data_IF_588890205733
#
_entry.id   IF_588890205733
#
_cell.length_a   1.000
_cell.length_b   1.000
_cell.length_c   1.000
_cell.angle_alpha   90.00
_cell.angle_beta   90.00
_cell.angle_gamma   90.00
#
_symmetry.space_group_name_H-M   'P 1'
#
loop_
_entity.id
_entity.type
_entity.pdbx_description
1 polymer ?
#
# COMPACT_ATOMS: atom_id res chain seq x y z
N UNK A 1 -26.28 48.09 27.51
CA UNK A 1 -25.39 46.92 28.15
C UNK A 1 -25.57 45.49 27.38
N UNK A 2 -27.01 45.03 27.31
CA UNK A 2 -27.33 43.57 26.82
C UNK A 2 -27.21 43.63 25.30
N UNK A 3 -27.69 44.45 24.56
CA UNK A 3 -27.55 44.40 23.13
C UNK A 3 -26.07 44.32 22.42
N UNK A 4 -25.34 44.79 22.74
CA UNK A 4 -23.61 44.72 22.85
C UNK A 4 -23.11 43.31 23.02
N UNK A 5 -23.64 42.45 24.31
CA UNK A 5 -23.40 41.13 25.09
C UNK A 5 -23.99 40.27 23.76
N UNK A 6 -25.18 40.55 23.27
CA UNK A 6 -25.91 39.82 22.12
C UNK A 6 -25.05 39.69 21.00
N UNK A 7 -24.76 41.36 20.96
CA UNK A 7 -23.80 41.10 19.58
C UNK A 7 -22.13 40.44 19.17
N UNK A 8 -21.46 40.44 20.63
CA UNK A 8 -20.80 39.87 21.07
C UNK A 8 -20.45 38.11 21.53
N UNK A 9 -21.85 37.92 21.34
CA UNK A 9 -21.79 35.84 21.68
C UNK A 9 -22.27 35.44 20.39
N UNK A 10 -23.08 36.35 19.50
CA UNK A 10 -23.35 36.20 17.97
C UNK A 10 -21.81 36.07 16.95
N UNK A 11 -20.96 37.15 17.52
CA UNK A 11 -19.56 36.83 16.55
C UNK A 11 -18.86 35.71 17.27
N UNK A 12 -18.93 35.23 18.58
CA UNK A 12 -18.41 34.26 19.00
C UNK A 12 -19.32 32.54 18.27
N UNK A 13 -20.19 32.55 17.79
CA UNK A 13 -20.85 31.64 17.79
C UNK A 13 -20.41 31.64 15.61
N UNK A 14 -20.17 32.45 15.07
CA UNK A 14 -19.70 32.38 13.64
C UNK A 14 -18.02 32.33 13.61
N UNK A 15 -17.56 32.50 14.89
CA UNK A 15 -16.23 32.24 14.86
C UNK A 15 -15.59 30.89 15.24
N UNK A 16 -16.59 30.35 15.38
CA UNK A 16 -16.54 28.34 15.35
C UNK A 16 -17.05 27.51 14.44
N UNK A 17 -17.15 28.45 13.25
CA UNK A 17 -17.06 27.17 11.71
C UNK A 17 -15.35 27.07 11.86
N UNK A 18 -15.00 25.74 12.39
CA UNK A 18 -13.77 25.26 12.31
C UNK A 18 -13.99 24.90 10.41
N UNK A 19 -12.81 25.20 9.66
CA UNK A 19 -12.47 25.48 9.10
C UNK A 19 -12.72 23.90 8.40
N UNK A 20 -13.24 23.26 8.77
CA UNK A 20 -13.22 21.86 8.08
C UNK A 20 -13.07 21.35 6.89
N UNK A 21 -12.03 20.96 6.55
CA UNK A 21 -11.52 20.44 5.30
C UNK A 21 -12.57 20.00 4.14
N UNK A 22 -13.01 21.04 3.11
CA UNK A 22 -14.61 20.40 2.53
C UNK A 22 -14.48 19.10 1.58
N UNK A 23 -14.74 18.16 2.18
CA UNK A 23 -14.38 16.80 1.13
C UNK A 23 -14.94 17.34 0.09
N UNK A 24 -14.27 17.00 -0.70
CA UNK A 24 -14.47 17.30 -2.38
C UNK A 24 -16.07 16.77 -2.90
N UNK A 25 -16.91 17.71 -2.90
CA UNK A 25 -18.25 17.23 -3.62
C UNK A 25 -18.32 16.37 -5.15
N UNK A 26 -19.29 14.99 -5.23
CA UNK A 26 -19.02 13.93 -5.71
C UNK A 26 -18.13 12.84 -5.73
N UNK A 27 -17.38 12.99 -4.83
CA UNK A 27 -16.56 11.15 -5.13
C UNK A 27 -17.42 10.51 -4.01
N UNK A 28 -17.21 9.22 -4.54
CA UNK A 28 -17.24 7.68 -3.53
C UNK A 28 -17.20 8.14 -2.09
N UNK A 29 -17.87 8.04 -1.37
CA UNK A 29 -17.65 7.92 0.13
C UNK A 29 -17.50 6.49 0.70
N UNK A 30 -16.67 5.80 1.24
CA UNK A 30 -16.43 4.76 1.37
C UNK A 30 -16.73 4.78 3.46
N UNK A 31 -18.04 4.43 3.76
CA UNK A 31 -17.99 4.34 5.18
C UNK A 31 -16.79 3.41 6.15
N UNK A 32 -15.95 3.62 7.16
CA UNK A 32 -15.19 2.28 7.69
C UNK A 32 -15.91 2.72 8.97
N UNK A 33 -16.59 1.88 9.38
CA UNK A 33 -16.88 1.00 10.95
C UNK A 33 -15.39 0.56 11.43
N UNK A 34 -15.48 0.93 12.85
CA UNK A 34 -14.23 0.08 13.99
C UNK A 34 -14.93 -0.45 14.74
N UNK A 35 -16.02 0.20 15.29
CA UNK A 35 -15.85 -0.44 16.50
C UNK A 35 -17.14 -2.10 16.66
N UNK A 36 -17.57 -2.17 15.59
CA UNK A 36 -18.75 -3.15 15.35
C UNK A 36 -17.86 -4.47 14.63
N UNK A 37 -16.86 -5.20 15.06
CA UNK A 37 -16.55 -6.09 14.92
C UNK A 37 -18.01 -7.45 14.00
N UNK A 38 -17.24 -7.89 13.09
CA UNK A 38 -18.33 -9.51 11.96
C UNK A 38 -18.31 -10.74 13.18
N UNK A 39 -20.02 -10.91 13.59
CA UNK A 39 -19.99 -11.27 14.69
C UNK A 39 -19.66 -13.61 13.81
N UNK A 40 -19.83 -13.04 12.29
CA UNK A 40 -19.72 -14.70 11.72
C UNK A 40 -18.91 -14.15 10.84
N UNK A 41 -17.84 -14.83 9.87
CA UNK A 41 -17.16 -14.68 9.04
C UNK A 41 -18.05 -15.28 7.71
N UNK A 42 -18.91 -16.45 7.83
CA UNK A 42 -19.57 -16.69 6.84
C UNK A 42 -20.56 -16.08 6.09
N UNK A 43 -20.84 -14.64 6.98
CA UNK A 43 -21.81 -13.48 5.65
C UNK A 43 -20.79 -13.09 4.76
N UNK A 44 -19.29 -13.34 4.63
CA UNK A 44 -18.61 -12.72 3.91
C UNK A 44 -17.40 -13.34 3.09
N UNK A 45 -17.14 -14.59 4.01
CA UNK A 45 -15.64 -15.43 3.43
C UNK A 45 -16.86 -16.69 2.69
N UNK A 46 -16.43 -17.21 1.65
CA UNK A 46 -16.80 -18.47 1.12
C UNK A 46 -15.32 -19.81 1.32
N UNK A 47 -14.25 -19.31 1.05
CA UNK A 47 -13.25 -20.59 1.53
C UNK A 47 -11.55 -19.56 1.99
N UNK A 48 -10.91 -20.47 2.12
CA UNK A 48 -9.62 -20.62 2.61
C UNK A 48 -9.10 -21.13 2.09
N UNK A 49 -7.98 -20.96 0.88
CA UNK A 49 -7.25 -21.54 0.21
C UNK A 49 -5.45 -21.09 0.80
N UNK A 50 -5.01 -22.06 0.73
CA UNK A 50 -3.76 -22.19 0.89
C UNK A 50 -3.03 -22.37 -0.28
N UNK A 51 -1.32 -21.53 -0.39
CA UNK A 51 -0.17 -22.14 -1.67
C UNK A 51 1.16 -21.58 -0.92
N UNK A 52 1.32 -23.16 -0.67
CA UNK A 52 2.70 -23.32 -0.36
C UNK A 52 3.79 -22.73 -1.29
N UNK A 53 4.83 -22.28 -0.95
CA UNK A 53 6.10 -21.80 -1.70
C UNK A 53 6.66 -22.78 -1.52
N UNK A 54 7.66 -23.33 -2.61
CA UNK A 54 8.31 -24.69 -3.15
C UNK A 54 9.63 -23.88 -1.97
N UNK A 55 10.26 -24.82 -1.55
CA UNK A 55 11.45 -24.94 -0.54
C UNK A 55 12.30 -25.75 -1.35
N UNK A 56 13.45 -25.13 -1.56
CA UNK A 56 14.80 -25.44 -1.74
C UNK A 56 15.60 -24.99 -1.44
N UNK A 57 17.10 -24.54 -1.57
CA UNK A 57 18.07 -24.46 -1.27
C UNK A 57 18.62 -22.94 -2.01
N UNK A 58 18.06 -23.19 -3.38
CA UNK A 58 18.38 -22.06 -4.36
C UNK A 58 16.13 -21.05 -4.55
N UNK A 59 16.26 -21.33 -3.56
CA UNK A 59 14.61 -20.12 -3.26
C UNK A 59 14.00 -20.53 -1.69
N UNK A 60 14.93 -20.27 -1.25
CA UNK A 60 14.74 -19.72 0.38
C UNK A 60 14.51 -18.56 0.91
N UNK A 61 13.52 -17.79 1.22
CA UNK A 61 12.93 -16.60 1.66
C UNK A 61 13.09 -16.86 3.06
N UNK A 62 14.02 -15.69 3.51
CA UNK A 62 14.04 -15.45 4.75
C UNK A 62 12.84 -14.47 5.06
N UNK A 63 13.22 -13.07 5.47
CA UNK A 63 12.50 -12.05 5.49
C UNK A 63 12.39 -11.17 3.97
N UNK A 64 11.23 -11.06 4.03
CA UNK A 64 10.19 -10.50 2.90
C UNK A 64 9.90 -8.78 3.14
N UNK A 65 9.84 -7.98 2.15
CA UNK A 65 9.67 -6.16 2.00
C UNK A 65 8.30 -6.31 1.46
N UNK A 66 8.12 -6.06 0.33
CA UNK A 66 6.85 -6.81 -0.57
C UNK A 66 6.82 -7.63 -1.18
N UNK A 67 5.36 -8.21 -1.41
CA UNK A 67 4.87 -9.33 -2.40
C UNK A 67 3.39 -8.72 -3.05
N UNK A 68 4.18 -9.29 -4.58
CA UNK A 68 2.86 -8.92 -5.59
C UNK A 68 2.28 -10.24 -6.46
N UNK A 69 1.52 -9.89 -6.64
CA UNK A 69 0.96 -11.29 -7.53
C UNK A 69 0.60 -10.26 -9.05
N UNK A 70 0.86 -11.50 -9.95
CA UNK A 70 0.44 -10.99 -11.45
C UNK A 70 -0.74 -11.93 -12.05
N UNK A 71 -1.72 -11.28 -12.14
CA UNK A 71 -3.16 -12.39 -12.48
C UNK A 71 -2.99 -13.01 -14.22
N UNK A 72 -2.22 -12.10 -14.65
CA UNK A 72 -2.18 -12.33 -16.33
C UNK A 72 -1.47 -12.93 -16.40
N UNK A 73 0.09 -13.43 -15.49
CA UNK A 73 1.07 -14.37 -15.45
C UNK A 73 0.56 -15.63 -14.99
N UNK A 74 -0.05 -15.36 -13.77
CA UNK A 74 -0.20 -15.80 -12.76
C UNK A 74 1.09 -16.43 -12.21
N UNK A 75 1.72 -15.30 -11.83
CA UNK A 75 3.14 -14.97 -11.03
C UNK A 75 2.96 -14.47 -9.77
N UNK A 76 3.46 -15.11 -8.64
CA UNK A 76 4.18 -14.26 -7.32
C UNK A 76 5.41 -13.89 -7.71
N UNK A 77 5.74 -12.53 -7.37
CA UNK A 77 7.35 -11.92 -7.09
C UNK A 77 7.36 -11.57 -5.31
N UNK A 78 8.47 -12.14 -5.18
CA UNK A 78 8.60 -11.81 -3.32
C UNK A 78 10.33 -10.69 -3.43
N UNK A 79 10.13 -9.81 -2.83
CA UNK A 79 11.11 -8.70 -2.84
C UNK A 79 11.47 -8.52 -1.13
N UNK A 80 12.95 -9.34 -1.05
CA UNK A 80 12.92 -9.66 0.30
C UNK A 80 14.41 -8.10 0.99
N UNK A 81 14.77 -8.46 2.29
CA UNK A 81 15.65 -7.70 2.65
C UNK A 81 17.00 -7.77 2.39
N UNK A 82 17.74 -8.42 1.74
CA UNK A 82 18.76 -8.32 0.70
C UNK A 82 18.12 -7.92 -0.20
N UNK A 83 17.56 -7.21 -0.43
CA UNK A 83 17.06 -7.20 -2.16
C UNK A 83 17.13 -7.60 -3.63
N UNK A 84 16.65 -9.20 -2.74
CA UNK A 84 16.72 -9.93 -3.96
C UNK A 84 15.02 -10.56 -3.78
N UNK A 85 14.45 -10.44 -5.83
CA UNK A 85 13.53 -10.88 -5.68
C UNK A 85 13.43 -12.40 -6.67
N UNK A 86 12.55 -13.13 -5.64
CA UNK A 86 12.24 -14.24 -5.97
C UNK A 86 11.27 -14.20 -7.04
N UNK A 87 11.02 -15.19 -7.98
CA UNK A 87 9.63 -15.69 -8.47
C UNK A 87 8.82 -16.85 -8.48
N UNK A 88 7.96 -17.06 -8.09
CA UNK A 88 7.25 -18.81 -7.93
C UNK A 88 6.08 -17.97 -9.32
N UNK A 89 5.07 -19.22 -9.26
CA UNK A 89 3.91 -19.36 -10.37
C UNK A 89 2.84 -19.48 -9.20
N UNK A 90 1.30 -19.37 -9.87
CA UNK A 90 0.50 -19.44 -8.95
C UNK A 90 0.28 -19.97 -8.17
N UNK A 91 0.90 -21.66 -8.17
CA UNK A 91 0.84 -22.70 -7.79
C UNK A 91 1.88 -22.59 -6.84
N UNK A 92 2.67 -21.91 -6.91
CA UNK A 92 3.64 -21.83 -5.61
C UNK A 92 5.34 -22.46 -5.89
N UNK A 93 5.37 -23.01 -7.41
CA UNK A 93 6.66 -23.33 -7.57
C UNK A 93 7.52 -22.14 -8.02
N UNK A 94 8.85 -22.71 -7.65
CA UNK A 94 9.91 -21.79 -7.93
C UNK A 94 9.79 -21.47 -9.27
N UNK A 95 10.87 -20.55 -9.76
CA UNK A 95 10.84 -20.15 -11.03
C UNK A 95 12.24 -19.44 -10.98
N UNK A 96 12.83 -18.62 -10.62
CA UNK A 96 13.69 -18.30 -10.61
C UNK A 96 13.71 -17.06 -9.28
N UNK A 97 15.27 -16.45 -9.21
CA UNK A 97 15.76 -15.31 -8.32
C UNK A 97 16.76 -14.43 -8.91
N UNK A 98 16.98 -13.13 -8.62
CA UNK A 98 17.71 -12.16 -8.87
C UNK A 98 18.82 -12.20 -7.72
N UNK A 99 19.56 -13.50 -7.31
CA UNK A 99 20.85 -13.40 -6.21
C UNK A 99 22.09 -13.17 -6.71
N UNK A 100 22.04 -13.49 -8.27
CA UNK A 100 23.26 -13.31 -9.58
C UNK A 100 23.24 -12.38 -10.32
N UNK A 101 22.40 -11.19 -10.07
CA UNK A 101 21.87 -9.79 -10.63
C UNK A 101 22.64 -9.04 -9.84
N UNK A 102 22.97 -9.36 -8.65
CA UNK A 102 23.02 -8.11 -7.48
C UNK A 102 25.08 -7.26 -7.69
N UNK A 103 24.83 -6.36 -7.75
CA UNK A 103 26.54 -6.06 -7.94
C UNK A 103 26.43 -4.68 -9.33
N UNK A 104 28.08 -4.78 -9.54
CA UNK A 104 28.62 -3.44 -10.50
C UNK A 104 28.60 -3.40 -12.27
N UNK A 105 28.24 -4.92 -12.70
CA UNK A 105 28.38 -5.33 -14.16
C UNK A 105 26.85 -4.54 -14.87
N UNK A 106 27.34 -4.51 -16.03
CA UNK A 106 26.75 -3.73 -17.24
C UNK A 106 25.14 -4.80 -17.08
N UNK A 107 24.71 -5.55 -16.37
CA UNK A 107 23.64 -6.18 -16.23
C UNK A 107 22.67 -6.44 -14.81
N UNK A 108 23.60 -5.99 -14.10
CA UNK A 108 23.61 -5.91 -12.32
C UNK A 108 22.85 -5.01 -11.90
N UNK A 109 22.29 -4.86 -10.73
CA UNK A 109 21.30 -3.76 -9.95
C UNK A 109 22.41 -3.93 -8.66
N UNK A 110 22.88 -2.87 -8.00
CA UNK A 110 23.68 -2.43 -7.08
C UNK A 110 22.36 -1.93 -5.75
N UNK A 111 21.47 -1.71 -5.79
CA UNK A 111 20.26 -1.11 -4.98
C UNK A 111 18.66 -1.20 -5.95
N UNK A 112 18.11 -1.39 -4.95
CA UNK A 112 16.66 -1.67 -5.68
C UNK A 112 15.85 -0.97 -4.58
N UNK A 113 15.23 0.08 -4.66
CA UNK A 113 14.54 0.95 -3.71
C UNK A 113 12.63 0.22 -3.98
N UNK A 114 12.44 0.25 -5.29
CA UNK A 114 11.18 -0.52 -5.47
C UNK A 114 11.27 -1.22 -6.30
N UNK A 115 10.03 -2.02 -6.43
CA UNK A 115 10.20 -3.19 -7.87
C UNK A 115 8.25 -3.27 -8.06
N UNK A 116 8.08 -3.60 -9.42
CA UNK A 116 6.78 -3.33 -10.06
C UNK A 116 6.83 -4.57 -11.23
N UNK A 117 5.44 -5.21 -11.40
CA UNK A 117 5.44 -5.49 -12.58
C UNK A 117 5.39 -4.64 -13.29
N UNK A 118 6.04 -5.05 -15.36
CA UNK A 118 5.79 -4.03 -15.96
C UNK A 118 4.91 -4.76 -17.04
N UNK A 119 3.49 -4.54 -17.31
CA UNK A 119 2.98 -5.15 -18.27
C UNK A 119 3.48 -5.09 -19.62
N UNK A 120 4.33 -3.89 -20.20
CA UNK A 120 4.31 -3.73 -21.65
C UNK A 120 5.77 -4.33 -21.42
N UNK A 121 6.60 -4.47 -20.69
CA UNK A 121 7.91 -5.15 -21.48
C UNK A 121 7.63 -6.84 -20.71
N UNK A 122 6.59 -7.14 -19.64
CA UNK A 122 6.53 -8.64 -19.20
C UNK A 122 7.27 -9.00 -18.94
N UNK A 123 7.91 -8.09 -17.96
CA UNK A 123 8.87 -8.38 -16.64
C UNK A 123 8.60 -7.65 -15.11
N UNK A 124 10.02 -7.26 -14.51
CA UNK A 124 10.07 -7.01 -13.13
C UNK A 124 10.61 -5.52 -13.20
N UNK A 125 10.04 -4.32 -13.36
CA UNK A 125 10.80 -3.17 -13.34
C UNK A 125 11.78 -3.28 -11.54
N UNK A 126 12.84 -3.28 -11.61
CA UNK A 126 13.67 -2.83 -10.19
C UNK A 126 13.95 -1.51 -10.33
N UNK A 127 13.32 -0.16 -9.93
CA UNK A 127 14.13 1.05 -9.72
C UNK A 127 14.93 1.12 -8.55
N UNK A 128 16.39 1.84 -9.13
CA UNK A 128 17.46 2.25 -8.33
C UNK A 128 17.14 3.81 -8.27
N UNK A 129 17.51 4.26 -6.45
CA UNK A 129 17.20 5.54 -6.04
C UNK A 129 17.47 6.89 -6.97
N UNK A 130 18.52 6.15 -7.86
CA UNK A 130 19.05 7.53 -8.73
C UNK A 130 18.52 7.76 -10.35
N UNK A 131 17.21 6.62 -10.43
CA UNK A 131 16.42 6.58 -11.42
C UNK A 131 16.41 5.78 -12.97
N UNK A 132 17.63 5.02 -12.16
CA UNK A 132 18.10 3.26 -13.31
C UNK A 132 17.02 2.63 -12.72
N UNK A 133 16.55 2.28 -14.09
CA UNK A 133 15.36 0.87 -13.98
C UNK A 133 15.78 -0.03 -14.78
N UNK A 134 16.19 -1.11 -13.66
CA UNK A 134 16.14 -1.90 -14.59
C UNK A 134 14.68 -3.08 -14.75
N UNK A 135 14.95 -3.73 -15.97
CA UNK A 135 13.52 -4.31 -16.37
C UNK A 135 14.27 -5.99 -16.48
N UNK A 136 13.78 -6.85 -15.83
CA UNK A 136 14.20 -8.15 -15.82
C UNK A 136 12.91 -9.47 -16.13
N UNK A 137 13.40 -10.32 -17.03
CA UNK A 137 12.17 -11.00 -17.26
C UNK A 137 11.93 -12.35 -15.95
N UNK A 138 10.95 -12.93 -15.76
CA UNK A 138 10.47 -13.77 -14.81
C UNK A 138 11.89 -15.12 -14.62
N UNK A 139 12.57 -14.68 -15.61
CA UNK A 139 14.00 -15.98 -14.98
C UNK A 139 14.70 -14.80 -15.26
N UNK A 140 14.78 -13.63 -14.77
CA UNK A 140 16.44 -12.77 -14.34
C UNK A 140 17.13 -12.62 -15.53
N UNK A 141 16.70 -12.17 -16.94
CA UNK A 141 17.74 -12.23 -17.99
C UNK A 141 17.31 -10.24 -18.12
N UNK A 142 18.32 -10.00 -18.34
CA UNK A 142 18.13 -8.52 -18.51
C UNK A 142 17.37 -8.05 -19.74
N UNK A 143 15.83 -7.15 -19.45
CA UNK A 143 15.28 -7.44 -20.71
C UNK A 143 15.51 -5.37 -21.27
N UNK A 144 15.87 -4.51 -20.39
CA UNK A 144 16.13 -3.34 -20.36
C UNK A 144 16.60 -2.79 -19.21
N UNK A 145 17.71 -1.35 -19.87
CA UNK A 145 18.03 -0.34 -18.64
C UNK A 145 17.70 0.67 -19.32
N UNK A 146 17.03 1.46 -18.38
CA UNK A 146 16.55 2.47 -18.64
C UNK A 146 17.14 3.86 -17.40
N UNK A 147 17.05 4.59 -17.98
CA UNK A 147 17.52 6.04 -16.52
C UNK A 147 16.48 7.61 -16.74
N UNK A 148 16.19 7.49 -16.00
CA UNK A 148 15.46 9.32 -15.95
C UNK A 148 16.30 10.16 -14.81
N UNK A 149 16.85 11.46 -15.09
CA UNK A 149 17.58 12.25 -14.72
C UNK A 149 16.54 12.89 -13.68
N UNK A 150 16.51 12.45 -12.69
CA UNK A 150 15.49 13.28 -11.33
C UNK A 150 16.39 13.91 -10.46
N UNK A 151 15.89 15.49 -9.49
CA UNK A 151 16.49 15.96 -8.91
C UNK A 151 16.94 15.51 -7.83
N UNK A 152 15.71 14.35 -7.34
CA UNK A 152 15.57 14.06 -6.06
C UNK A 152 15.52 12.62 -6.11
N UNK A 153 16.08 11.86 -5.43
CA UNK A 153 15.88 10.27 -4.62
C UNK A 153 14.25 10.08 -5.37
N UNK A 154 14.20 8.87 -6.28
CA UNK A 154 12.42 8.26 -6.21
C UNK A 154 12.82 7.13 -5.76
N UNK A 155 11.44 6.83 -5.04
CA UNK A 155 10.74 5.82 -4.04
C UNK A 155 10.18 4.92 -4.45
N UNK A 156 9.39 4.99 -5.43
CA UNK A 156 8.25 4.07 -6.08
C UNK A 156 8.00 4.18 -7.52
N UNK A 157 7.40 3.40 -8.39
CA UNK A 157 7.33 3.23 -9.54
C UNK A 157 6.33 2.63 -10.06
N UNK A 158 5.53 3.01 -11.24
CA UNK A 158 4.77 2.12 -11.91
C UNK A 158 4.84 2.72 -13.89
N UNK A 159 5.35 1.62 -14.33
CA UNK A 159 4.68 1.91 -15.74
C UNK A 159 3.78 2.33 -16.18
N UNK A 160 3.18 3.68 -16.69
CA UNK A 160 2.23 3.84 -17.50
C UNK A 160 2.08 3.80 -18.83
N UNK A 161 3.17 3.22 -19.41
CA UNK A 161 3.46 3.11 -20.95
C UNK A 161 4.73 2.50 -21.50
N UNK A 162 5.57 1.93 -22.43
CA UNK A 162 6.75 1.81 -22.79
C UNK A 162 7.54 3.06 -22.14
N UNK A 163 7.18 4.37 -22.60
CA UNK A 163 8.07 5.04 -22.33
C UNK A 163 7.50 6.22 -21.00
N UNK A 164 6.49 6.00 -20.26
CA UNK A 164 5.75 7.02 -19.51
C UNK A 164 6.25 6.10 -18.07
N UNK A 165 6.63 7.03 -17.29
CA UNK A 165 6.73 5.90 -15.90
C UNK A 165 5.80 7.25 -15.12
N UNK A 166 5.07 7.18 -13.86
CA UNK A 166 4.67 7.59 -12.37
C UNK A 166 5.82 7.15 -11.20
N UNK A 167 5.86 8.32 -10.38
CA UNK A 167 6.75 8.05 -9.80
C UNK A 167 6.76 8.97 -7.91
N UNK A 168 7.26 8.67 -7.31
CA UNK A 168 7.47 9.25 -5.71
C UNK A 168 8.23 9.37 -5.14
N UNK A 169 8.61 11.13 -4.95
CA UNK A 169 10.05 11.23 -4.01
C UNK A 169 9.65 10.64 -2.48
N UNK A 170 10.74 10.66 -1.37
CA UNK A 170 10.64 10.27 -0.12
C UNK A 170 10.43 11.72 0.36
N UNK A 171 9.54 11.77 0.77
CA UNK A 171 9.01 13.29 2.18
C UNK A 171 10.12 14.42 2.23
N UNK A 172 11.42 13.76 2.37
CA UNK A 172 12.29 14.25 2.76
C UNK A 172 12.76 15.67 1.87
N UNK A 173 12.50 15.27 0.67
CA UNK A 173 13.44 16.00 -0.36
C UNK A 173 12.23 16.97 -1.01
N UNK A 174 10.95 17.00 -0.93
CA UNK A 174 10.29 17.73 -1.62
C UNK A 174 8.67 17.49 -1.05
N UNK A 175 8.35 18.66 -1.11
CA UNK A 175 7.00 18.81 -0.85
C UNK A 175 6.02 17.36 -1.62
N UNK A 176 4.56 17.07 -1.53
CA UNK A 176 3.74 16.27 -1.53
C UNK A 176 3.85 16.19 -3.00
N UNK A 177 4.61 15.52 -3.81
CA UNK A 177 4.19 15.33 -5.89
C UNK A 177 4.31 13.93 -5.49
N UNK A 178 3.92 13.93 -6.79
CA UNK A 178 3.98 12.60 -7.98
C UNK A 178 4.36 12.64 -8.89
N UNK A 179 5.43 12.22 -9.70
CA UNK A 179 6.37 12.50 -10.85
C UNK A 179 6.00 11.68 -11.82
N UNK A 180 5.68 12.29 -12.94
CA UNK A 180 5.15 11.79 -14.19
C UNK A 180 6.30 12.15 -14.80
N UNK A 181 7.10 11.03 -15.60
CA UNK A 181 7.91 11.15 -16.74
C UNK A 181 8.01 10.52 -17.78
N UNK A 182 8.43 10.79 -18.71
CA UNK A 182 8.96 10.45 -20.20
C UNK A 182 10.19 10.07 -20.06
N UNK A 183 10.72 8.41 -20.30
CA UNK A 183 12.04 8.38 -20.12
C UNK A 183 12.73 8.76 -21.29
N UNK A 184 12.44 8.48 -22.93
CA UNK A 184 12.59 8.91 -23.91
C UNK A 184 12.77 10.41 -23.79
N UNK A 185 11.66 11.71 -23.94
CA UNK A 185 12.32 12.54 -23.88
C UNK A 185 13.00 13.33 -22.39
N UNK A 186 12.99 12.82 -21.32
CA UNK A 186 13.47 12.91 -20.23
C UNK A 186 12.93 14.05 -19.84
N UNK A 187 11.65 14.63 -19.79
CA UNK A 187 10.62 15.55 -19.46
C UNK A 187 10.21 14.79 -18.22
N UNK A 188 9.64 15.59 -17.56
CA UNK A 188 9.46 15.46 -16.22
C UNK A 188 8.04 16.53 -15.57
N UNK A 189 7.00 16.18 -15.14
CA UNK A 189 5.89 16.69 -14.64
C UNK A 189 5.68 16.44 -13.28
N UNK A 190 5.77 17.47 -12.18
CA UNK A 190 5.43 17.24 -11.11
C UNK A 190 3.90 17.75 -10.64
N UNK A 191 3.24 16.96 -9.84
CA UNK A 191 1.52 16.79 -9.46
C UNK A 191 1.51 16.88 -7.92
N UNK A 192 0.94 17.57 -7.42
CA UNK A 192 0.26 17.64 -6.18
C UNK A 192 -1.09 16.75 -5.57
N UNK A 193 -1.06 16.66 -4.72
CA UNK A 193 -2.56 15.48 -4.47
C UNK A 193 -2.78 16.61 -3.10
N UNK A 194 -3.87 16.13 -2.63
CA UNK A 194 -4.42 16.77 -0.93
C UNK A 194 -4.54 15.48 -0.38
N UNK A 195 -5.08 15.71 1.25
CA UNK A 195 -5.60 14.89 2.19
C UNK A 195 -4.38 13.93 2.68
N UNK A 196 -2.97 14.15 2.72
CA UNK A 196 -1.81 13.83 3.68
C UNK A 196 -1.53 14.56 4.64
N UNK A 197 -1.68 13.60 5.73
CA UNK A 197 -1.59 14.26 6.78
C UNK A 197 -0.53 13.34 8.10
N UNK A 198 -0.02 12.18 7.42
CA UNK A 198 1.69 11.70 7.78
C UNK A 198 2.24 10.61 7.11
N UNK A 199 3.51 10.61 7.04
CA UNK A 199 3.98 9.61 5.86
C UNK A 199 4.88 8.72 5.98
N UNK A 200 5.22 8.79 7.66
CA UNK A 200 5.85 7.54 8.42
C UNK A 200 5.17 6.32 8.89
N UNK A 201 3.54 6.82 9.17
CA UNK A 201 2.34 5.80 9.90
C UNK A 201 1.91 4.87 9.06
N UNK A 202 2.84 3.61 7.88
CA UNK A 202 2.29 2.77 6.89
C UNK A 202 2.83 1.42 6.94
N UNK A 203 1.74 0.67 6.66
CA UNK A 203 2.74 -1.19 6.64
C UNK A 203 2.41 -0.70 4.75
N UNK A 204 1.68 -0.39 4.33
CA UNK A 204 1.36 -0.30 2.81
C UNK A 204 2.63 -0.52 2.03
N UNK A 205 3.24 -1.16 1.08
CA UNK A 205 4.08 -1.40 0.20
C UNK A 205 4.32 -1.07 -1.32
N UNK A 206 2.95 -0.50 -1.57
CA UNK A 206 2.34 -0.26 -2.97
C UNK A 206 1.41 1.14 -2.75
N UNK A 207 1.64 1.83 -3.81
CA UNK A 207 1.27 3.03 -4.04
C UNK A 207 0.07 3.01 -5.15
N UNK A 208 1.23 2.15 -6.13
CA UNK A 208 0.29 2.47 -7.51
C UNK A 208 -0.50 1.53 -8.20
N UNK A 209 -1.67 1.14 -8.57
CA UNK A 209 -2.52 0.24 -8.88
C UNK A 209 -2.93 0.66 -10.36
N UNK A 210 -2.86 -0.45 -11.25
CA UNK A 210 -2.92 -0.84 -12.49
C UNK A 210 -4.96 -1.99 -12.52
N UNK A 211 -5.61 -1.91 -12.52
CA UNK A 211 -6.86 -2.03 -12.31
C UNK A 211 -7.75 -1.95 -13.75
N UNK A 212 -7.42 -3.21 -14.72
CA UNK A 212 -8.43 -2.94 -15.96
C UNK A 212 -7.43 -2.02 -16.55
N UNK A 213 -7.69 -1.16 -17.37
CA UNK A 213 -7.09 -0.13 -18.70
C UNK A 213 -7.08 1.11 -18.03
N UNK A 214 -7.03 1.16 -16.14
CA UNK A 214 -7.00 2.52 -15.47
C UNK A 214 -5.74 2.58 -14.39
N UNK A 215 -5.13 3.11 -14.37
CA UNK A 215 -3.90 3.42 -13.31
C UNK A 215 -4.21 4.58 -12.09
N UNK A 216 -4.33 3.94 -10.74
CA UNK A 216 -4.62 4.75 -9.67
C UNK A 216 -3.14 4.80 -8.75
N UNK A 217 -3.64 6.33 -7.66
CA UNK A 217 -2.46 6.24 -6.84
C UNK A 217 -3.30 6.33 -5.75
N UNK A 218 -2.48 5.48 -4.97
CA UNK A 218 -3.28 5.73 -3.26
C UNK A 218 -2.09 5.91 -2.54
N UNK A 219 -1.98 6.92 -1.68
CA UNK A 219 -0.96 7.65 -1.17
C UNK A 219 -0.90 7.00 0.15
N UNK A 220 0.34 6.81 0.22
CA UNK A 220 1.20 5.91 1.93
C UNK A 220 0.35 7.23 3.15
N UNK A 221 0.69 6.49 4.44
CA UNK A 221 0.36 7.36 5.53
C UNK A 221 -1.23 7.59 5.80
N UNK A 222 -1.65 8.79 6.48
CA UNK A 222 -2.28 8.80 7.09
C UNK A 222 -3.07 9.77 6.13
N UNK A 223 -3.49 9.20 5.00
CA UNK A 223 -4.27 9.69 3.66
C UNK A 223 -5.70 8.84 3.43
N UNK A 224 -6.86 9.87 3.14
CA UNK A 224 -7.85 9.32 3.30
C UNK A 224 -8.54 9.09 1.71
N UNK A 225 -7.96 9.82 0.88
CA UNK A 225 -8.17 9.43 -0.53
C UNK A 225 -7.96 8.28 -1.66
N UNK A 226 -8.47 8.44 -2.66
CA UNK A 226 -7.57 7.44 -3.64
C UNK A 226 -7.87 8.30 -4.84
N UNK A 227 -6.62 7.72 -5.74
CA UNK A 227 -6.34 9.19 -6.90
C UNK A 227 -6.68 8.01 -8.03
N UNK A 228 -7.37 8.65 -9.26
CA UNK A 228 -7.02 7.98 -10.67
C UNK A 228 -6.01 9.32 -11.49
N UNK A 229 -5.22 7.92 -11.94
CA UNK A 229 -4.37 8.97 -12.60
C UNK A 229 -4.45 9.46 -14.04
N UNK A 230 -4.56 10.58 -14.49
CA UNK A 230 -4.53 10.77 -16.12
C UNK A 230 -2.98 10.79 -16.53
N UNK A 231 -2.73 9.77 -17.72
CA UNK A 231 -1.39 9.65 -18.14
C UNK A 231 -1.03 10.70 -19.30
N UNK A 232 -2.56 11.67 -19.21
CA UNK A 232 -2.21 12.30 -21.22
C UNK A 232 -2.27 13.69 -20.51
N UNK A 233 -3.28 13.83 -19.36
CA UNK A 233 -3.02 15.47 -18.63
C UNK A 233 -2.13 15.66 -17.50
N UNK A 234 -1.33 14.45 -17.31
CA UNK A 234 -0.67 14.44 -16.09
C UNK A 234 -1.06 14.85 -14.91
N UNK A 235 -2.36 14.31 -13.88
CA UNK A 235 -3.48 15.02 -13.44
C UNK A 235 -3.59 13.78 -12.44
N UNK A 236 -4.08 14.16 -11.04
CA UNK A 236 -4.38 13.08 -10.23
C UNK A 236 -5.65 14.08 -9.27
N UNK A 237 -6.62 12.82 -10.24
CA UNK A 237 -8.26 13.23 -9.76
C UNK A 237 -8.90 12.02 -8.77
N UNK A 238 -8.96 12.58 -7.75
CA UNK A 238 -9.38 12.45 -6.32
C UNK A 238 -11.04 11.35 -6.91
N UNK A 239 -11.36 10.57 -6.83
CA UNK A 239 -12.23 8.80 -6.86
C UNK A 239 -13.03 8.53 -6.21
N UNK A 240 -12.22 8.57 -4.60
CA UNK A 240 -12.59 7.60 -3.66
C UNK A 240 -11.90 8.52 -2.42
N UNK A 241 -12.96 8.05 -1.25
CA UNK A 241 -12.68 8.27 0.37
C UNK A 241 -12.72 7.83 1.13
N UNK A 242 -12.37 7.48 2.10
CA UNK A 242 -12.71 6.86 3.70
C UNK A 242 -13.03 7.82 4.30
N UNK A 243 -14.16 7.38 4.91
CA UNK A 243 -15.46 8.12 5.70
C UNK A 243 -14.74 7.34 7.27
N UNK A 244 -14.00 7.68 8.26
CA UNK A 244 -14.11 7.08 9.59
C UNK A 244 -14.81 7.87 10.46
N UNK A 245 -15.78 8.55 10.00
CA UNK A 245 -16.50 9.54 11.01
C UNK A 245 -15.54 9.99 11.62
N UNK A 246 -16.14 10.28 13.37
CA UNK A 246 -15.27 10.72 14.42
C UNK A 246 -13.88 9.98 14.61
N UNK A 247 -13.32 9.71 13.71
CA UNK A 247 -12.71 8.59 14.20
C UNK A 247 -11.22 9.28 13.24
N UNK A 248 -11.46 10.08 12.60
CA UNK A 248 -10.34 10.54 11.19
C UNK A 248 -9.79 11.70 12.46
N UNK A 249 -8.41 12.05 11.76
CA UNK A 249 -7.70 13.13 12.22
C UNK A 249 -8.06 14.37 11.11
N UNK A 250 -7.94 15.40 11.87
CA UNK A 250 -7.72 16.60 11.08
C UNK A 250 -6.52 17.04 10.66
N UNK A 251 -5.94 17.61 10.13
CA UNK A 251 -4.88 18.25 9.91
C UNK A 251 -4.11 19.20 10.76
N UNK A 252 -4.88 20.24 11.42
CA UNK A 252 -5.27 21.17 12.22
C UNK A 252 -4.78 20.42 13.79
N UNK A 253 -4.97 19.30 13.90
CA UNK A 253 -5.21 18.88 15.13
C UNK A 253 -3.91 18.02 15.22
N UNK A 254 -2.74 17.99 14.28
CA UNK A 254 -1.72 17.31 14.19
C UNK A 254 -0.59 18.12 14.68
N UNK A 255 0.84 17.74 15.28
CA UNK A 255 1.60 18.32 15.56
C UNK A 255 2.70 18.32 14.50
N UNK A 256 3.45 18.92 14.80
CA UNK A 256 4.92 19.03 13.48
C UNK A 256 4.38 19.30 12.21
N UNK A 257 5.51 18.66 10.89
CA UNK A 257 4.68 18.83 9.69
C UNK A 257 5.27 17.55 9.30
N UNK A 258 3.82 17.25 7.89
CA UNK A 258 3.95 15.76 7.53
C UNK A 258 5.09 15.22 6.02
N UNK A 259 5.85 16.91 5.82
CA UNK A 259 6.81 17.05 4.31
C UNK A 259 7.74 18.11 4.83
N UNK A 260 8.38 17.90 4.19
CA UNK A 260 9.59 18.90 4.07
C UNK A 260 9.49 20.36 2.85
N UNK A 261 9.59 21.17 3.37
CA UNK A 261 10.01 22.54 2.32
C UNK A 261 11.63 22.28 2.43
N UNK A 262 12.14 21.96 0.67
CA UNK A 262 13.45 22.32 0.52
C UNK A 262 14.15 22.55 1.28
N UNK A 263 15.15 21.86 2.22
CA UNK A 263 16.23 22.33 3.45
C UNK A 263 17.52 22.85 2.66
N UNK A 264 17.92 23.78 3.71
CA UNK A 264 19.00 24.46 3.53
C UNK A 264 20.08 24.04 4.18
N UNK A 265 20.46 23.62 5.18
CA UNK A 265 21.42 23.22 5.65
C UNK A 265 21.12 21.31 6.75
N UNK A 266 21.93 20.94 7.02
CA UNK A 266 22.05 19.95 7.78
C UNK A 266 21.06 19.77 9.37
N UNK A 267 20.83 21.30 9.98
CA UNK A 267 20.15 21.34 11.17
C UNK A 267 18.90 21.36 10.72
N UNK A 268 18.68 22.28 9.49
CA UNK A 268 17.14 22.38 9.54
C UNK A 268 16.81 20.78 9.23
N UNK A 269 17.41 19.62 8.09
CA UNK A 269 17.00 17.99 8.34
C UNK A 269 16.88 17.83 9.53
N UNK A 270 17.83 18.02 10.22
CA UNK A 270 17.21 17.14 11.51
C UNK A 270 16.42 17.75 12.22
N UNK A 271 15.74 19.16 12.62
CA UNK A 271 14.64 19.66 13.00
C UNK A 271 13.34 18.67 11.94
N UNK A 272 13.67 19.29 11.25
CA UNK A 272 12.63 18.42 10.23
C UNK A 272 12.19 16.55 10.48
N UNK A 273 12.89 16.03 10.71
CA UNK A 273 13.12 15.09 11.13
C UNK A 273 12.48 14.45 12.42
N UNK A 274 13.12 15.18 13.31
CA UNK A 274 12.31 15.51 14.81
C UNK A 274 10.99 15.62 14.93
N UNK A 275 10.40 16.77 13.86
CA UNK A 275 9.01 17.31 13.47
C UNK A 275 8.58 15.79 13.32
N UNK A 276 8.67 15.20 11.94
CA UNK A 276 8.02 14.41 11.13
C UNK A 276 8.14 13.01 12.57
N UNK A 277 9.26 12.71 12.81
CA UNK A 277 9.21 11.73 14.00
C UNK A 277 8.07 11.88 15.25
N UNK A 278 7.78 13.20 15.73
CA UNK A 278 7.10 13.28 16.76
C UNK A 278 5.45 13.82 16.21
N UNK A 279 5.56 13.58 15.60
CA UNK A 279 4.29 13.45 14.45
C UNK A 279 3.61 12.49 14.65
N UNK A 280 4.67 11.40 13.80
CA UNK A 280 4.25 9.87 13.74
C UNK A 280 4.25 9.46 14.99
N UNK A 281 4.89 9.61 16.42
CA UNK A 281 4.34 8.89 17.66
C UNK A 281 3.36 9.58 17.97
N UNK A 282 2.92 10.97 17.96
CA UNK A 282 1.59 11.54 18.38
C UNK A 282 0.39 10.44 17.80
N UNK A 283 0.28 10.27 16.73
CA UNK A 283 -0.67 9.42 16.36
C UNK A 283 -0.28 8.09 16.70
N UNK A 284 0.39 7.47 17.30
CA UNK A 284 0.98 5.78 17.41
C UNK A 284 0.06 6.42 19.02
N UNK A 285 0.40 7.05 19.37
CA UNK A 285 -0.36 7.62 20.78
C UNK A 285 -1.81 7.87 21.24
N UNK A 286 -2.25 8.44 20.22
CA UNK A 286 -3.49 8.91 19.92
C UNK A 286 -4.48 7.39 20.04
N UNK A 287 -5.85 8.00 20.54
CA UNK A 287 -6.96 7.41 20.16
C UNK A 287 -7.52 7.52 18.69
N UNK A 288 -6.82 8.25 17.62
CA UNK A 288 -7.86 8.18 15.87
C UNK A 288 -6.94 6.85 15.44
N UNK A 289 -7.62 6.21 14.94
CA UNK A 289 -7.75 5.65 13.07
C UNK A 289 -6.89 5.77 12.24
N UNK A 290 -5.94 4.86 12.52
CA UNK A 290 -5.17 5.09 11.35
C UNK A 290 -4.94 4.71 10.50
N UNK A 291 -5.35 4.37 9.15
CA UNK A 291 -4.90 3.21 7.85
C UNK A 291 -3.66 2.74 7.79
N UNK A 292 -3.42 1.91 7.53
CA UNK A 292 -1.79 1.28 7.88
C UNK A 292 -2.09 0.93 6.18
N UNK A 293 -2.78 -0.24 5.83
CA UNK A 293 -1.93 -0.69 4.69
C UNK A 293 -4.11 -0.11 3.80
N UNK A 294 -3.93 0.10 2.44
CA UNK A 294 -5.34 0.84 1.87
C UNK A 294 -5.81 -0.05 0.22
N UNK A 295 -6.06 -0.81 -0.19
CA UNK A 295 -5.87 -0.87 -1.60
C UNK A 295 -7.39 -1.40 -2.22
N UNK A 296 -7.85 -1.34 -3.45
CA UNK A 296 -9.24 -1.63 -3.71
C UNK A 296 -9.14 -2.32 -4.88
N UNK A 297 -10.11 -2.50 -5.78
CA UNK A 297 -10.49 -3.13 -6.68
C UNK A 297 -11.95 -2.55 -7.65
N UNK A 298 -12.70 -3.10 -8.36
CA UNK A 298 -14.14 -2.62 -8.87
C UNK A 298 -14.94 -2.91 -7.51
N UNK A 299 -14.73 -3.96 -6.85
CA UNK A 299 -16.04 -4.70 -6.19
C UNK A 299 -15.79 -4.62 -4.76
N UNK A 300 -14.70 -4.17 -4.67
CA UNK A 300 -14.31 -3.95 -2.78
C UNK A 300 -13.01 -3.07 -3.01
N UNK A 301 -13.06 -2.49 -1.15
CA UNK A 301 -11.98 -1.77 -0.62
C UNK A 301 -11.40 -2.61 0.54
N UNK A 302 -10.17 -2.73 1.07
CA UNK A 302 -9.42 -3.20 1.88
C UNK A 302 -8.85 -2.40 3.21
N UNK A 303 -9.13 -2.63 3.66
CA UNK A 303 -8.44 -1.25 5.02
C UNK A 303 -7.89 -2.02 6.29
N UNK A 304 -6.77 -2.09 6.18
CA UNK A 304 -6.04 -2.29 7.61
C UNK A 304 -5.96 -1.52 7.90
N UNK A 305 -5.97 -1.20 9.87
CA UNK A 305 -5.74 0.31 10.47
C UNK A 305 -5.50 -0.03 12.29
N UNK A 306 -5.08 1.04 12.44
CA UNK A 306 -4.36 0.51 13.92
C UNK A 306 -5.25 1.99 14.77
N UNK A 307 -5.67 1.66 16.39
CA UNK A 307 -5.61 2.85 16.55
C UNK A 307 -5.20 2.35 18.66
N UNK A 308 -4.65 3.16 19.17
CA UNK A 308 -3.78 3.08 20.48
C UNK A 308 -2.70 2.39 20.39
N UNK A 309 -1.82 1.84 19.37
CA UNK A 309 -0.64 1.14 19.17
C UNK A 309 -0.73 -0.61 19.26
N UNK A 310 -2.48 -1.08 19.98
CA UNK A 310 -2.33 -2.21 20.53
C UNK A 310 -3.47 -3.09 19.27
N UNK A 311 -4.40 -2.04 19.52
CA UNK A 311 -6.03 -2.26 19.09
C UNK A 311 -6.17 -2.23 17.54
N UNK A 312 -6.36 -3.15 16.62
CA UNK A 312 -6.35 -2.61 15.19
C UNK A 312 -7.32 -3.97 14.39
N UNK A 313 -7.34 -3.62 13.21
CA UNK A 313 -8.28 -4.49 12.45
C UNK A 313 -8.49 -4.84 10.71
N UNK A 314 -8.50 -5.58 10.33
CA UNK A 314 -8.79 -5.92 8.85
C UNK A 314 -10.52 -5.39 8.59
N UNK A 315 -10.92 -4.23 7.42
CA UNK A 315 -12.07 -3.73 7.20
C UNK A 315 -11.81 -4.20 5.77
N UNK A 316 -13.26 -4.78 5.45
CA UNK A 316 -13.68 -5.30 4.05
C UNK A 316 -14.69 -4.61 3.50
N UNK A 317 -14.79 -3.73 2.78
CA UNK A 317 -16.21 -3.28 1.63
C UNK A 317 -16.54 -3.42 0.88
N UNK A 318 -17.60 -4.31 0.38
CA UNK A 318 -18.32 -4.76 -0.45
C UNK A 318 -19.32 -3.42 -1.17
N UNK A 319 -18.57 -3.12 -2.71
CA UNK A 319 -18.94 -1.62 -2.71
C UNK A 319 -20.34 -1.69 -4.07
N UNK A 320 -20.27 -3.23 -4.61
CA UNK A 320 -21.18 -3.54 -4.78
C UNK A 320 -22.94 -3.62 -3.74
N UNK A 321 -22.68 -4.13 -2.88
CA UNK A 321 -23.84 -4.48 -1.83
C UNK A 321 -23.64 -3.33 -0.78
N UNK A 322 -22.81 -2.19 -0.86
CA UNK A 322 -22.43 -1.48 0.12
C UNK A 322 -23.03 -1.47 1.81
N UNK A 323 -22.12 -2.83 1.72
CA UNK A 323 -21.93 -3.36 2.88
C UNK A 323 -20.56 -3.77 3.83
N UNK A 324 -20.10 -2.98 4.82
CA UNK A 324 -18.57 -3.54 5.43
C UNK A 324 -18.41 -4.78 6.33
N UNK A 325 -17.35 -5.11 6.34
CA UNK A 325 -17.06 -6.19 7.21
C UNK A 325 -16.00 -5.73 8.15
N UNK A 326 -16.21 -5.95 9.54
CA UNK A 326 -14.78 -5.34 10.32
C UNK A 326 -14.58 -6.77 11.03
N UNK A 327 -13.22 -7.00 10.66
CA UNK A 327 -12.40 -8.13 11.91
C UNK A 327 -11.70 -7.49 12.94
N UNK A 328 -11.78 -7.69 13.81
CA UNK A 328 -10.60 -7.17 15.16
C UNK A 328 -11.50 -7.72 16.58
N UNK A 329 -10.07 -7.50 17.19
CA UNK A 329 -10.04 -8.41 18.29
C UNK A 329 -9.88 -9.66 18.68
N UNK A 330 -9.73 -10.38 17.08
CA UNK A 330 -9.76 -12.24 16.73
C UNK A 330 -11.30 -12.48 16.29
N UNK A 331 -11.98 -11.76 16.38
CA UNK A 331 -13.53 -11.93 16.07
C UNK A 331 -13.65 -11.20 14.51
N UNK A 332 -14.26 -12.08 13.29
CA UNK A 332 -15.03 -13.37 13.66
C UNK A 332 -13.88 -14.48 13.67
N UNK A 333 -12.61 -14.47 13.36
CA UNK A 333 -11.44 -15.03 13.52
C UNK A 333 -10.11 -13.96 13.46
N UNK A 334 -8.41 -14.21 13.80
CA UNK A 334 -7.48 -13.96 13.26
C UNK A 334 -7.44 -13.68 12.01
N UNK A 335 -7.42 -12.69 10.95
CA UNK A 335 -7.36 -12.73 9.80
C UNK A 335 -5.67 -11.62 9.14
N UNK A 336 -4.53 -12.08 8.50
CA UNK A 336 -3.42 -11.87 8.16
C UNK A 336 -3.97 -10.54 7.20
N UNK A 337 -3.06 -9.79 7.56
CA UNK A 337 -2.82 -8.17 6.31
C UNK A 337 -2.98 -8.25 4.69
N UNK A 338 -3.57 -8.38 4.08
CA UNK A 338 -3.54 -8.95 3.13
C UNK A 338 -2.71 -7.75 2.47
N UNK A 339 -1.86 -8.47 1.42
CA UNK A 339 -0.86 -7.41 -0.14
C UNK A 339 -1.88 -7.14 -1.08
N UNK A 340 -2.87 -7.60 -1.68
CA UNK A 340 -3.25 -7.53 -2.93
C UNK A 340 -5.09 -7.97 -2.89
N UNK A 341 -5.46 -7.65 -3.55
CA UNK A 341 -6.97 -7.94 -4.13
C UNK A 341 -7.21 -8.53 -5.55
N UNK A 342 -7.49 -9.68 -6.14
CA UNK A 342 -7.91 -10.08 -7.57
C UNK A 342 -9.45 -10.57 -7.43
N UNK A 343 -9.89 -10.31 -7.98
CA UNK A 343 -11.13 -10.92 -8.39
C UNK A 343 -12.01 -10.29 -6.67
N UNK A 344 -12.43 -11.71 -6.35
CA UNK A 344 -13.16 -11.61 -4.61
C UNK A 344 -11.89 -12.40 -4.45
N UNK A 345 -10.30 -12.86 -4.54
CA UNK A 345 -9.29 -13.20 -3.68
C UNK A 345 -8.94 -12.10 -2.92
N UNK A 346 -9.09 -12.06 -1.40
CA UNK A 346 -7.70 -11.26 -0.52
C UNK A 346 -6.59 -12.54 -0.45
N UNK A 347 -5.14 -11.52 -0.67
CA UNK A 347 -4.37 -12.73 -0.80
C UNK A 347 -3.41 -11.87 0.49
N UNK A 348 -2.93 -13.00 0.97
CA UNK A 348 -1.97 -12.50 2.38
C UNK A 348 -0.73 -13.53 2.50
N UNK A 349 0.58 -13.14 3.06
CA UNK A 349 1.70 -14.38 3.15
C UNK A 349 2.06 -14.74 4.85
N UNK A 350 2.38 -15.37 5.14
CA UNK A 350 2.60 -15.56 6.48
C UNK A 350 4.11 -16.49 6.21
N UNK A 351 4.85 -16.60 7.49
CA UNK A 351 5.73 -17.97 7.70
C UNK A 351 4.82 -19.15 8.25
N UNK A 352 5.47 -20.63 8.04
CA UNK A 352 4.55 -21.81 7.59
C UNK A 352 4.02 -21.91 9.29
N UNK A 353 4.41 -21.32 10.27
CA UNK A 353 4.19 -21.62 11.34
C UNK A 353 2.86 -21.01 12.24
N UNK A 354 2.90 -19.69 11.49
CA UNK A 354 1.59 -18.95 11.43
C UNK A 354 0.86 -19.32 10.55
N UNK A 355 0.38 -20.18 9.58
CA UNK A 355 -0.66 -20.80 9.03
C UNK A 355 -2.14 -20.73 9.25
N UNK A 356 -2.00 -21.78 10.69
CA UNK A 356 -3.22 -22.38 11.86
C UNK A 356 -3.63 -20.76 12.57
N UNK A 357 -2.56 -19.66 12.48
CA UNK A 357 -3.15 -19.15 13.31
C UNK A 357 -4.01 -17.94 12.39
N UNK A 358 -4.05 -17.81 10.91
CA UNK A 358 -4.92 -17.17 10.22
C UNK A 358 -5.85 -17.60 9.18
N UNK A 359 -5.83 -18.98 9.93
CA UNK A 359 -7.42 -20.11 8.85
C UNK A 359 -8.18 -20.33 9.95
N UNK A 360 -8.94 -20.71 9.26
CA UNK A 360 -10.00 -21.63 9.89
C UNK A 360 -10.44 -22.80 9.43
N UNK A 361 -10.42 -23.59 9.47
CA UNK A 361 -10.73 -25.21 9.05
C UNK A 361 -12.20 -25.48 8.31
N UNK A 362 -13.35 -24.41 9.17
CA UNK A 362 -14.76 -24.41 8.76
C UNK A 362 -14.74 -24.10 7.37
N UNK A 363 -13.60 -23.26 6.92
CA UNK A 363 -13.47 -22.39 5.53
C UNK A 363 -12.67 -23.41 4.70
N UNK A 364 -12.24 -24.57 5.03
CA UNK A 364 -10.86 -25.40 4.24
C UNK A 364 -11.16 -25.97 3.80
N UNK A 365 -10.56 -26.52 2.44
CA UNK A 365 -10.50 -27.96 1.80
C UNK A 365 -10.36 -28.92 2.62
N UNK A 366 -10.53 -30.29 2.54
CA UNK A 366 -9.55 -31.26 3.09
C UNK A 366 -8.01 -31.47 2.54
N UNK A 367 -8.14 -31.23 0.97
CA UNK A 367 -6.35 -30.94 0.64
C UNK A 367 -5.51 -29.60 0.92
N UNK A 368 -6.16 -28.76 1.54
CA UNK A 368 -5.84 -27.55 1.98
C UNK A 368 -5.23 -28.07 3.69
N UNK A 369 -6.21 -27.98 4.02
CA UNK A 369 -5.54 -28.76 5.46
C UNK A 369 -4.63 -29.80 5.52
N UNK A 370 -4.46 -30.57 4.67
CA UNK A 370 -3.21 -31.53 4.60
C UNK A 370 -2.34 -30.56 4.21
N UNK A 371 -1.96 -29.98 3.30
CA UNK A 371 -1.07 -28.83 2.87
C UNK A 371 -0.61 -28.54 4.34
N UNK A 372 -1.75 -27.88 4.91
CA UNK A 372 -1.27 -27.18 6.32
C UNK A 372 -0.66 -28.35 7.17
N UNK A 373 -0.85 -29.11 7.51
CA UNK A 373 -0.35 -30.42 8.11
C UNK A 373 0.57 -31.01 7.75
N UNK A 374 1.30 -30.51 6.50
CA UNK A 374 2.60 -31.37 5.85
C UNK A 374 3.75 -30.08 6.04
N UNK A 375 3.35 -28.67 6.60
CA UNK A 375 4.14 -27.61 6.35
C UNK A 375 5.40 -28.31 7.22
N UNK A 376 6.46 -27.86 7.18
CA UNK A 376 8.01 -27.89 7.76
C UNK A 376 7.98 -25.81 8.71
N UNK A 377 8.56 -25.92 9.91
CA UNK A 377 9.44 -25.08 9.80
C UNK A 377 10.23 -24.22 9.44
N UNK A 378 11.14 -24.69 8.50
CA UNK A 378 12.31 -24.38 7.80
C UNK A 378 11.48 -24.21 5.95
N UNK A 379 10.08 -24.49 5.79
CA UNK A 379 9.14 -23.83 4.67
C UNK A 379 9.85 -23.27 4.42
N UNK A 380 9.33 -22.29 3.21
CA UNK A 380 9.31 -20.84 2.58
C UNK A 380 8.18 -20.41 2.80
N UNK A 381 7.50 -18.98 3.13
CA UNK A 381 6.32 -18.42 3.23
C UNK A 381 5.43 -19.35 2.49
N UNK A 382 3.58 -19.59 2.97
CA UNK A 382 3.13 -19.76 2.61
C UNK A 382 2.03 -18.41 2.23
N UNK A 383 0.83 -18.41 0.66
CA UNK A 383 0.40 -17.69 0.38
C UNK A 383 -1.22 -17.97 0.93
N UNK A 384 -1.67 -17.15 1.29
CA UNK A 384 -2.97 -16.92 2.20
C UNK A 384 -4.10 -16.44 0.92
N UNK A 385 -4.99 -17.22 0.60
CA UNK A 385 -6.20 -16.80 -0.17
C UNK A 385 -7.32 -17.05 0.46
N UNK A 386 -7.85 -15.93 0.46
CA UNK A 386 -9.58 -15.81 1.47
C UNK A 386 -10.44 -15.37 0.02
N UNK A 387 -11.75 -15.77 0.15
CA UNK A 387 -12.32 -15.86 -1.05
C UNK A 387 -13.48 -15.15 -0.29
N UNK A 388 -13.60 -14.58 -0.94
CA UNK A 388 -14.59 -13.10 -0.65
C UNK A 388 -16.35 -13.09 -1.42
N UNK A 389 -17.59 -13.53 -0.71
CA UNK A 389 -18.34 -13.87 -1.26
C UNK A 389 -18.85 -12.95 -1.98
N UNK A 390 -19.35 -13.16 -3.57
CA UNK A 390 -19.90 -12.34 -4.34
C UNK A 390 -21.04 -11.54 -4.06
#
# INVERSE_FOLDING_TARGET
MNKIIILLLLMIICACSSNKQKIIDGIEKIPIEVRNASSDASVFLEKIEITPLETKDSSLIGKFKKVMYDQTMDIYAIYDKDQVVSTFSGTGKFISNSINRQGQGPEEYSMAVDIKFNPFLKGIDLLDPYGVIYTYSLDFKLLSKRKIKSKFALNSLMALSLDKYVFTNPFIWTDEEVLFANLKTQQITNVGYSGTISVENTMDKEKFYTIGEKFYFVPNGVNYYFYQIDDKAMELTPIMYLDFGDSMIEEDDLPGCATAKKYKSDKEMMELTEETAGRADFLRSSNYVIPLIKFFNDDYVYVVFVQNRDTGGNFIFNRKKKEGFLLRDKKPFIMKFCFGIVDNILMAICHPDEVAMYTDPKFMSSEDILKMTQLKEDDNPVILKYYLKK
#
